data_IF_572081748243
#
_entry.id   IF_572081748243
#
_cell.length_a   1.000
_cell.length_b   1.000
_cell.length_c   1.000
_cell.angle_alpha   90.00
_cell.angle_beta   90.00
_cell.angle_gamma   90.00
#
_symmetry.space_group_name_H-M   'P 1'
#
loop_
_entity.id
_entity.type
_entity.pdbx_description
1 polymer ?
#
# COMPACT_ATOMS: atom_id res chain seq x y z
N UNK A 1 -4.51 -9.48 2.83
CA UNK A 1 -5.06 -10.44 4.12
C UNK A 1 -6.12 -8.90 4.80
N UNK A 2 -7.36 -9.58 5.26
CA UNK A 2 -8.34 -9.01 6.09
C UNK A 2 -8.60 -10.11 6.87
N UNK A 3 -8.71 -9.38 8.39
CA UNK A 3 -8.66 -9.84 9.42
C UNK A 3 -10.17 -9.96 9.82
N UNK A 4 -10.87 -11.36 10.27
CA UNK A 4 -12.75 -11.17 10.51
C UNK A 4 -12.50 -12.43 11.44
N UNK A 5 -12.92 -11.27 12.86
CA UNK A 5 -13.33 -12.16 14.12
C UNK A 5 -11.92 -12.65 14.54
N UNK A 6 -10.96 -12.41 14.41
CA UNK A 6 -9.18 -13.23 14.77
C UNK A 6 -9.31 -14.22 13.82
N UNK A 7 -9.88 -14.27 12.99
CA UNK A 7 -9.50 -15.20 11.41
C UNK A 7 -9.08 -14.63 10.36
N UNK A 8 -7.63 -14.73 10.26
CA UNK A 8 -6.81 -13.79 8.80
C UNK A 8 -7.27 -14.63 7.12
N UNK A 9 -8.34 -13.93 6.42
CA UNK A 9 -8.54 -14.55 5.71
C UNK A 9 -7.90 -13.87 4.59
N UNK A 10 -7.72 -14.37 3.38
CA UNK A 10 -6.86 -14.31 2.30
C UNK A 10 -8.12 -13.76 1.13
N UNK A 11 -8.42 -12.67 0.69
CA UNK A 11 -9.45 -11.99 -0.31
C UNK A 11 -8.15 -11.43 -1.54
N UNK A 12 -8.42 -11.87 -2.54
CA UNK A 12 -7.56 -11.70 -3.52
C UNK A 12 -8.91 -11.00 -4.46
N UNK A 13 -8.15 -9.77 -5.43
CA UNK A 13 -8.74 -8.45 -5.77
C UNK A 13 -9.08 -9.65 -7.20
N UNK A 14 -10.16 -8.95 -7.39
CA UNK A 14 -10.95 -9.66 -8.97
C UNK A 14 -10.52 -9.70 -10.06
N UNK A 15 -10.38 -8.06 -10.42
CA UNK A 15 -9.69 -7.33 -11.30
C UNK A 15 -7.91 -8.21 -11.63
N UNK A 16 -7.43 -8.39 -10.76
CA UNK A 16 -6.16 -8.71 -10.89
C UNK A 16 -6.36 -10.27 -10.95
N UNK A 17 -7.59 -10.89 -10.39
CA UNK A 17 -7.28 -12.25 -10.73
C UNK A 17 -7.65 -12.80 -12.46
N UNK A 18 -8.96 -11.60 -13.18
CA UNK A 18 -9.33 -11.79 -14.16
C UNK A 18 -7.91 -11.49 -15.24
N UNK A 19 -6.83 -10.27 -14.66
CA UNK A 19 -5.43 -10.05 -15.68
C UNK A 19 -4.94 -11.35 -15.17
N UNK A 20 -4.38 -11.97 -14.32
CA UNK A 20 -3.83 -13.39 -14.48
C UNK A 20 -4.15 -14.51 -15.33
N UNK A 21 -5.45 -14.31 -15.28
CA UNK A 21 -6.05 -15.37 -16.59
C UNK A 21 -5.77 -15.48 -17.67
N UNK A 22 -6.09 -14.09 -18.03
CA UNK A 22 -5.80 -13.36 -19.65
C UNK A 22 -4.65 -13.58 -20.05
N UNK A 23 -3.50 -13.33 -18.94
CA UNK A 23 -1.94 -13.92 -19.43
C UNK A 23 -1.57 -15.30 -18.93
N UNK A 24 -2.45 -16.29 -18.70
CA UNK A 24 -2.42 -17.53 -18.45
C UNK A 24 -1.43 -17.95 -16.84
N UNK A 25 -1.21 -16.97 -16.36
CA UNK A 25 -0.44 -17.13 -15.31
C UNK A 25 -1.40 -16.85 -13.66
N UNK A 26 -2.74 -16.97 -13.73
CA UNK A 26 -3.11 -17.50 -12.59
C UNK A 26 -2.80 -18.64 -11.74
N UNK A 27 -1.63 -18.50 -11.15
CA UNK A 27 -1.39 -19.82 -10.77
C UNK A 27 -0.92 -19.48 -9.05
N UNK A 28 -0.90 -20.83 -8.05
CA UNK A 28 -0.69 -20.95 -6.76
C UNK A 28 0.55 -20.04 -6.37
N UNK A 29 1.34 -20.19 -7.01
CA UNK A 29 2.95 -19.73 -7.30
C UNK A 29 2.96 -18.31 -7.21
N UNK A 30 1.93 -18.18 -8.04
CA UNK A 30 1.93 -16.29 -8.35
C UNK A 30 1.14 -15.78 -6.99
N UNK A 31 -0.02 -15.69 -6.73
CA UNK A 31 -0.82 -15.32 -5.54
C UNK A 31 0.17 -15.67 -4.65
N UNK A 32 1.11 -16.39 -3.99
CA UNK A 32 2.08 -17.08 -3.09
C UNK A 32 3.30 -15.73 -3.17
N UNK A 33 3.41 -15.56 -4.42
CA UNK A 33 4.69 -14.19 -4.29
C UNK A 33 3.84 -13.10 -4.46
N UNK A 34 2.88 -12.84 -4.41
CA UNK A 34 2.26 -11.88 -4.04
C UNK A 34 2.11 -11.31 -2.54
N UNK A 35 1.08 -12.51 -2.27
CA UNK A 35 1.29 -12.68 -0.41
C UNK A 35 2.13 -12.13 0.45
N UNK A 36 3.34 -13.22 0.05
CA UNK A 36 4.84 -12.77 0.70
C UNK A 36 5.15 -11.90 0.68
N UNK A 37 4.80 -10.76 -0.68
CA UNK A 37 5.36 -9.21 -0.56
C UNK A 37 4.16 -8.31 -0.16
N UNK A 38 3.01 -8.74 0.86
CA UNK A 38 2.27 -7.98 1.28
C UNK A 38 0.58 -7.20 0.02
N UNK A 39 1.21 -8.28 -0.68
CA UNK A 39 0.03 -7.67 -2.37
C UNK A 39 0.68 -7.03 -3.10
N UNK A 40 2.33 -6.58 -3.20
CA UNK A 40 2.69 -6.10 -4.54
C UNK A 40 2.64 -6.81 -5.24
N UNK A 41 2.66 -6.48 -6.80
CA UNK A 41 2.83 -6.60 -7.90
C UNK A 41 3.76 -6.51 -8.70
N UNK A 42 4.66 -5.55 -8.38
CA UNK A 42 5.59 -4.76 -8.92
C UNK A 42 7.02 -5.94 -9.31
N UNK A 43 6.80 -6.56 -8.90
CA UNK A 43 8.17 -8.19 -9.31
C UNK A 43 7.81 -9.22 -10.11
N UNK A 44 6.46 -8.67 -10.77
CA UNK A 44 5.92 -9.77 -11.71
C UNK A 44 6.12 -9.18 -13.10
N UNK A 45 7.36 -10.17 -13.62
CA UNK A 45 8.21 -9.18 -14.98
C UNK A 45 7.07 -9.24 -16.22
N UNK A 46 6.06 -10.19 -16.11
CA UNK A 46 5.36 -10.62 -17.25
C UNK A 46 4.09 -9.35 -17.08
N UNK A 47 3.45 -8.30 -16.61
CA UNK A 47 2.92 -6.91 -16.09
C UNK A 47 3.55 -6.15 -17.15
N UNK A 48 3.04 -5.02 -17.47
CA UNK A 48 3.40 -3.93 -18.10
C UNK A 48 3.34 -3.34 -16.71
N UNK A 49 4.10 -1.94 -16.98
CA UNK A 49 4.53 -0.78 -16.07
C UNK A 49 3.14 -0.26 -15.66
N UNK A 50 2.08 0.31 -16.87
CA UNK A 50 0.83 0.61 -16.87
C UNK A 50 -0.05 -0.45 -15.69
N UNK A 51 0.19 -1.70 -16.16
CA UNK A 51 -0.94 -3.14 -14.97
C UNK A 51 0.17 -2.90 -13.88
N UNK A 52 1.17 -2.58 -13.87
CA UNK A 52 1.87 -2.63 -11.73
C UNK A 52 1.32 -1.67 -11.77
N UNK A 53 1.30 0.01 -12.29
CA UNK A 53 0.55 0.74 -11.84
C UNK A 53 -0.90 0.90 -11.27
N UNK A 54 -1.79 0.22 -12.04
CA UNK A 54 -2.94 0.28 -11.67
C UNK A 54 -3.16 -0.56 -10.53
N UNK A 55 -2.15 -1.71 -9.93
CA UNK A 55 -2.47 -2.96 -8.92
C UNK A 55 -1.27 -2.02 -7.99
N UNK A 56 -0.75 -1.04 -7.66
CA UNK A 56 -0.46 -0.18 -6.78
C UNK A 56 -0.82 -0.52 -5.41
N UNK A 57 0.12 -0.62 -4.47
CA UNK A 57 -0.61 -1.19 -3.34
C UNK A 57 -0.90 0.08 -2.17
N UNK A 58 -1.18 0.50 -0.85
CA UNK A 58 -1.41 1.50 -0.37
C UNK A 58 0.07 2.23 -0.46
N UNK A 59 0.96 1.33 0.31
CA UNK A 59 2.36 2.03 0.94
C UNK A 59 3.23 1.88 -0.47
N UNK A 60 2.83 1.78 -1.74
CA UNK A 60 3.34 2.12 -3.27
C UNK A 60 2.72 3.26 -3.72
N UNK A 61 1.87 3.67 -3.11
CA UNK A 61 1.39 5.04 -3.62
C UNK A 61 2.04 6.09 -3.28
N UNK A 62 2.26 7.42 -3.94
CA UNK A 62 3.11 8.67 -3.12
C UNK A 62 1.62 9.23 -2.70
N UNK A 63 2.22 9.69 -1.07
CA UNK A 63 1.28 10.01 -0.08
C UNK A 63 1.17 11.26 -0.39
N UNK A 64 1.83 12.02 -1.45
CA UNK A 64 1.25 13.47 -2.27
C UNK A 64 -0.15 13.31 -2.63
N UNK A 65 0.00 12.02 -3.50
CA UNK A 65 -1.49 11.56 -4.20
C UNK A 65 -2.50 11.90 -3.27
N UNK A 66 -2.55 10.70 -2.37
CA UNK A 66 -3.57 10.68 -1.01
C UNK A 66 -3.93 12.14 -0.80
N UNK A 67 -2.77 12.88 -0.32
CA UNK A 67 -2.88 14.28 0.08
C UNK A 67 -3.67 15.43 -0.94
N UNK A 68 -3.81 14.94 -1.74
CA UNK A 68 -4.37 16.01 -3.08
C UNK A 68 -5.81 15.31 -3.17
N UNK A 69 -5.87 14.22 -3.34
CA UNK A 69 -7.31 13.84 -3.66
C UNK A 69 -8.42 13.66 -2.26
N UNK A 70 -7.78 13.82 -1.48
CA UNK A 70 -8.56 14.26 0.16
C UNK A 70 -8.80 16.11 0.25
N UNK A 71 -7.36 16.45 -0.34
CA UNK A 71 -7.81 17.78 -0.46
C UNK A 71 -8.93 18.45 -1.05
N UNK A 72 -8.97 17.65 -2.88
CA UNK A 72 -10.18 17.82 -3.36
C UNK A 72 -11.15 17.56 -2.79
N UNK A 73 -11.73 16.49 -2.36
CA UNK A 73 -12.95 16.59 -1.54
C UNK A 73 -13.42 16.76 -0.37
N UNK A 74 -12.55 17.70 0.30
CA UNK A 74 -12.45 18.47 1.58
C UNK A 74 -13.11 19.83 1.46
N UNK A 75 -13.41 20.20 -0.24
CA UNK A 75 -14.40 21.18 -0.48
C UNK A 75 -15.56 21.27 -0.39
N UNK A 76 -15.98 19.74 -0.62
CA UNK A 76 -17.54 18.93 -0.54
C UNK A 76 -17.80 18.47 1.46
N UNK A 77 -16.54 18.54 1.56
CA UNK A 77 -17.21 17.85 3.23
C UNK A 77 -16.45 18.91 4.58
N UNK A 78 -17.78 19.03 5.34
CA UNK A 78 -17.55 19.65 6.37
C UNK A 78 -17.06 19.39 7.42
N UNK A 79 -17.14 18.27 7.41
CA UNK A 79 -16.23 17.26 8.49
C UNK A 79 -14.69 17.13 8.52
N UNK A 80 -13.80 16.27 9.24
CA UNK A 80 -12.70 16.19 8.78
C UNK A 80 -12.35 14.84 8.51
N UNK A 81 -11.58 14.31 7.32
CA UNK A 81 -11.75 12.92 6.98
C UNK A 81 -10.85 12.51 7.22
N UNK A 82 -10.77 10.99 7.92
CA UNK A 82 -9.91 9.88 8.18
C UNK A 82 -8.39 9.42 7.72
N UNK A 83 -7.83 10.50 6.86
CA UNK A 83 -6.89 10.27 6.13
C UNK A 83 -5.65 9.69 6.71
N UNK A 84 -5.12 8.81 6.24
CA UNK A 84 -4.17 7.86 6.74
C UNK A 84 -2.93 8.09 5.79
N UNK A 85 -1.82 8.47 6.41
CA UNK A 85 -0.64 8.57 5.74
C UNK A 85 0.49 7.53 6.02
N UNK A 86 0.97 6.79 5.08
CA UNK A 86 2.24 5.92 5.04
C UNK A 86 3.32 6.77 5.18
N UNK A 87 4.93 6.57 6.46
CA UNK A 87 5.75 6.39 6.55
C UNK A 87 6.95 5.47 6.28
N UNK A 88 7.69 5.44 5.29
CA UNK A 88 8.59 4.96 5.67
C UNK A 88 10.07 5.27 6.25
N UNK A 89 10.21 3.80 6.82
CA UNK A 89 11.35 3.93 8.04
C UNK A 89 12.83 4.70 7.27
N UNK A 90 13.04 4.77 6.30
CA UNK A 90 14.38 5.71 5.32
C UNK A 90 13.28 6.62 4.91
N UNK A 91 12.33 7.05 5.02
CA UNK A 91 12.02 8.33 4.67
C UNK A 91 12.59 9.88 4.71
N UNK A 92 13.23 10.56 4.55
CA UNK A 92 13.74 11.63 5.09
C UNK A 92 13.05 12.71 6.31
N UNK A 93 13.07 13.29 7.33
CA UNK A 93 12.28 13.73 8.09
C UNK A 93 11.76 15.23 7.80
N UNK A 94 12.73 15.70 6.68
CA UNK A 94 12.43 16.63 5.47
C UNK A 94 10.96 16.59 4.86
N UNK A 95 10.78 15.78 3.99
CA UNK A 95 9.97 14.72 3.43
C UNK A 95 8.58 14.12 4.21
N UNK A 96 8.71 13.89 5.31
CA UNK A 96 7.51 13.49 6.22
C UNK A 96 6.84 14.93 6.47
N UNK A 97 7.66 15.73 6.88
CA UNK A 97 7.27 17.32 7.07
C UNK A 97 6.89 18.02 6.03
N UNK A 98 6.97 17.71 4.72
CA UNK A 98 6.66 17.89 3.75
C UNK A 98 4.77 17.75 3.17
N UNK A 99 4.98 16.44 3.95
CA UNK A 99 2.82 15.68 3.13
C UNK A 99 2.54 16.72 4.67
N UNK A 100 2.89 16.71 5.61
CA UNK A 100 2.10 17.52 6.65
C UNK A 100 1.76 18.81 6.65
N UNK A 101 2.64 19.76 5.58
CA UNK A 101 3.00 21.20 5.40
C UNK A 101 1.63 21.41 4.16
N UNK A 102 1.92 20.44 3.53
CA UNK A 102 1.25 20.42 2.01
C UNK A 102 -0.65 20.11 2.65
N UNK A 103 -0.60 18.91 3.34
CA UNK A 103 -2.19 18.85 3.80
C UNK A 103 -2.65 19.85 4.32
N UNK A 104 -2.08 20.67 5.24
CA UNK A 104 -2.60 21.62 5.86
C UNK A 104 -2.30 23.11 5.21
N UNK A 105 -1.76 23.58 4.06
CA UNK A 105 -1.55 24.23 2.81
C UNK A 105 -2.71 24.07 1.73
N UNK A 106 -3.10 23.06 1.74
CA UNK A 106 -4.40 22.63 0.75
C UNK A 106 -5.70 22.42 1.23
N UNK A 107 -5.68 22.96 2.46
CA UNK A 107 -7.01 22.96 3.32
C UNK A 107 -7.26 21.71 4.06
N UNK A 108 -7.07 20.68 4.66
CA UNK A 108 -7.47 19.64 5.06
C UNK A 108 -7.25 19.46 6.26
N UNK A 109 -8.50 19.36 7.00
CA UNK A 109 -8.98 19.61 8.22
C UNK A 109 -8.35 19.06 9.80
N UNK A 110 -8.12 17.41 8.68
CA UNK A 110 -7.25 17.16 9.53
C UNK A 110 -6.46 15.83 9.09
N UNK A 111 -5.16 15.01 8.87
CA UNK A 111 -4.55 13.46 9.09
C UNK A 111 -5.39 12.97 10.31
N UNK A 112 -5.35 11.43 9.59
CA UNK A 112 -5.89 10.44 11.17
C UNK A 112 -4.73 9.87 11.57
N UNK A 113 -4.42 8.62 11.07
CA UNK A 113 -3.17 7.28 11.54
C UNK A 113 -2.06 7.51 10.52
N UNK A 114 -0.87 7.71 11.33
CA UNK A 114 -0.13 7.84 10.37
C UNK A 114 1.04 6.34 10.79
N UNK A 115 0.75 5.54 9.86
CA UNK A 115 1.55 4.36 9.67
C UNK A 115 2.95 4.35 9.32
N UNK A 116 3.99 3.42 10.86
CA UNK A 116 5.01 3.45 10.36
C UNK A 116 5.37 2.19 10.22
N UNK A 117 6.31 1.74 9.71
CA UNK A 117 6.97 0.27 10.02
C UNK A 117 8.26 0.25 10.96
N UNK A 118 9.01 0.46 12.14
CA UNK A 118 9.62 0.42 12.42
C UNK A 118 11.18 -0.76 11.79
N UNK A 119 12.27 -0.50 11.78
CA UNK A 119 13.00 -1.32 11.74
C UNK A 119 13.60 -2.78 12.25
N UNK A 120 12.77 -3.18 13.02
CA UNK A 120 12.32 -4.34 14.30
C UNK A 120 11.39 -4.93 13.20
N UNK A 121 10.24 -4.36 12.60
CA UNK A 121 9.12 -4.76 11.76
C UNK A 121 9.66 -5.45 10.37
N UNK A 122 10.61 -4.53 9.53
CA UNK A 122 11.90 -4.83 8.83
C UNK A 122 12.80 -5.79 8.37
N UNK A 123 13.03 -6.05 9.79
CA UNK A 123 14.13 -7.02 10.13
C UNK A 123 13.12 -8.91 10.16
N UNK A 124 12.08 -8.56 10.43
CA UNK A 124 11.42 -9.71 10.79
C UNK A 124 11.04 -9.96 9.79
N UNK A 125 10.27 -9.25 8.82
CA UNK A 125 9.96 -9.58 7.28
C UNK A 125 11.11 -10.44 6.53
N UNK A 126 12.45 -9.85 6.70
CA UNK A 126 13.71 -10.45 6.04
C UNK A 126 13.87 -11.85 6.47
N UNK A 127 13.79 -12.27 7.73
CA UNK A 127 13.95 -13.09 8.63
C UNK A 127 13.34 -13.99 8.33
N UNK A 128 11.48 -14.52 8.19
CA UNK A 128 11.32 -14.73 7.37
C UNK A 128 11.04 -15.56 6.30
N UNK A 129 11.57 -14.75 5.68
CA UNK A 129 11.84 -15.21 3.88
C UNK A 129 13.00 -15.87 3.62
N UNK A 130 14.43 -15.89 4.58
CA UNK A 130 15.79 -16.84 5.25
C UNK A 130 15.25 -18.19 5.63
N UNK A 131 14.65 -18.29 6.21
CA UNK A 131 13.78 -19.55 7.39
C UNK A 131 13.27 -20.70 6.59
N UNK A 132 12.66 -20.04 4.90
CA UNK A 132 12.37 -21.10 4.32
C UNK A 132 13.20 -22.03 3.09
N UNK A 133 14.62 -21.74 3.51
CA UNK A 133 14.92 -22.14 2.31
C UNK A 133 15.79 -23.38 2.96
N UNK A 134 15.33 -23.98 4.38
CA UNK A 134 16.06 -24.57 4.77
C UNK A 134 15.30 -26.34 5.04
#
# INVERSE_FOLDING_TARGET
>A
VKDIAKVKTTIRNPFLLDLLEEKGQNTQEVWRSIRDRDGSVQHLDFLTEEEKDVFKTYCEIDQMDIIYQAANRQNYIDQGQSVNVIIHPDMPVKDINKIYINAWKLGLKSVYYQHSMNAAQKFKQNKECTSCEA
#
